data_IF_128147999618
#
_entry.id   IF_128147999618
#
_cell.length_a   1.000
_cell.length_b   1.000
_cell.length_c   1.000
_cell.angle_alpha   90.00
_cell.angle_beta   90.00
_cell.angle_gamma   90.00
#
_symmetry.space_group_name_H-M   'P 1'
#
loop_
_entity.id
_entity.type
_entity.pdbx_description
1 polymer ?
#
# COMPACT_ATOMS: atom_id res chain seq x y z
N UNK A 1 -29.71 5.61 -3.38
CA UNK A 1 -28.65 4.45 -4.43
C UNK A 1 -26.70 4.37 -3.87
N UNK A 2 -26.86 3.10 -3.99
CA UNK A 2 -25.24 2.85 -3.18
C UNK A 2 -24.57 3.51 -4.01
N UNK A 3 -23.03 4.16 -3.36
CA UNK A 3 -21.85 5.08 -4.38
C UNK A 3 -21.14 3.27 -4.59
N UNK A 4 -20.72 4.21 -6.14
CA UNK A 4 -19.91 3.07 -6.41
C UNK A 4 -18.52 3.17 -6.49
N UNK A 5 -17.42 2.42 -6.06
CA UNK A 5 -16.04 2.95 -5.76
C UNK A 5 -14.94 1.90 -6.79
N UNK A 6 -14.11 2.67 -7.83
CA UNK A 6 -13.36 1.52 -8.20
C UNK A 6 -12.24 1.28 -7.44
N UNK A 7 -11.67 -0.21 -7.61
CA UNK A 7 -10.60 -0.33 -6.58
C UNK A 7 -9.15 -0.83 -7.39
N UNK A 8 -8.43 -0.25 -7.89
CA UNK A 8 -7.07 -0.56 -8.84
C UNK A 8 -5.99 -1.20 -7.93
N UNK A 9 -5.97 -2.63 -8.23
CA UNK A 9 -4.61 -3.14 -7.80
C UNK A 9 -3.56 -3.30 -9.06
N UNK A 10 -2.32 -2.57 -8.04
CA UNK A 10 -0.92 -3.32 -8.95
C UNK A 10 -0.99 -5.10 -9.29
N UNK A 11 -1.60 -5.47 -9.25
CA UNK A 11 -1.61 -6.95 -9.04
C UNK A 11 -2.89 -7.74 -10.24
N UNK A 12 -3.48 -8.80 -9.83
CA UNK A 12 -4.54 -9.23 -10.46
C UNK A 12 -5.78 -8.48 -9.25
N UNK A 13 -7.13 -8.68 -9.94
CA UNK A 13 -8.65 -8.63 -9.08
C UNK A 13 -8.97 -10.04 -9.92
N UNK A 14 -9.79 -9.95 -8.45
CA UNK A 14 -10.13 -9.50 -7.35
C UNK A 14 -9.67 -9.24 -6.38
N UNK A 15 -9.28 -8.37 -5.38
CA UNK A 15 -8.51 -8.71 -4.00
C UNK A 15 -9.02 -9.58 -2.97
N UNK A 16 -9.40 -10.75 -2.89
CA UNK A 16 -9.94 -10.85 -1.46
C UNK A 16 -9.32 -10.67 -0.29
N UNK A 17 -7.56 -10.50 -0.72
CA UNK A 17 -7.06 -10.62 0.64
C UNK A 17 -6.78 -8.87 0.97
N UNK A 18 -7.52 -7.78 0.33
CA UNK A 18 -7.27 -6.42 1.12
C UNK A 18 -8.96 -5.75 0.66
N UNK A 19 -9.19 -6.07 -0.41
CA UNK A 19 -10.73 -5.69 -0.54
C UNK A 19 -11.85 -5.42 0.73
N UNK A 20 -12.17 -7.05 1.53
CA UNK A 20 -12.82 -7.39 2.17
C UNK A 20 -12.47 -6.18 3.55
N UNK A 21 -11.22 -6.39 4.02
CA UNK A 21 -11.05 -5.68 4.67
C UNK A 21 -10.90 -4.25 4.80
N UNK A 22 -10.62 -3.60 3.60
CA UNK A 22 -10.53 -1.85 3.67
C UNK A 22 -12.43 -1.89 3.66
N UNK A 23 -13.48 -2.47 3.17
CA UNK A 23 -15.10 -2.48 3.41
C UNK A 23 -15.53 -2.35 4.87
N UNK A 24 -14.67 -3.46 5.84
CA UNK A 24 -15.39 -2.68 7.35
C UNK A 24 -14.72 -2.15 7.51
N UNK A 25 -14.39 -1.15 7.22
CA UNK A 25 -14.18 0.26 7.67
C UNK A 25 -15.04 0.79 7.31
N UNK A 26 -15.90 1.26 6.21
CA UNK A 26 -16.93 2.34 5.69
C UNK A 26 -18.15 1.50 6.18
N UNK A 27 -18.70 2.12 6.56
CA UNK A 27 -20.07 2.06 7.39
C UNK A 27 -21.21 2.38 6.51
N UNK A 28 -20.74 2.81 5.24
CA UNK A 28 -22.30 3.38 4.30
C UNK A 28 -21.78 1.98 2.91
N UNK A 29 -23.68 2.05 2.71
CA UNK A 29 -23.21 0.84 1.70
C UNK A 29 -22.41 1.66 0.30
N UNK A 30 -22.03 0.90 -0.25
CA UNK A 30 -21.09 1.12 -1.28
C UNK A 30 -21.08 -0.35 -2.45
N UNK A 31 -20.51 0.14 -3.52
CA UNK A 31 -20.44 -1.05 -4.43
C UNK A 31 -19.09 -1.26 -4.59
N UNK A 32 -18.41 -2.61 -5.34
CA UNK A 32 -17.51 -2.09 -5.62
C UNK A 32 -17.18 -2.58 -6.88
N UNK A 33 -16.02 -1.74 -7.38
CA UNK A 33 -15.71 -2.43 -8.94
C UNK A 33 -14.16 -2.91 -9.26
N UNK A 34 -13.77 -3.61 -9.38
CA UNK A 34 -12.75 -3.78 -9.21
C UNK A 34 -11.35 -4.04 -10.40
N UNK A 35 -10.53 -3.36 -10.38
CA UNK A 35 -9.50 -3.68 -12.34
C UNK A 35 -7.94 -3.75 -11.97
N UNK A 36 -7.51 -4.73 -12.17
CA UNK A 36 -5.47 -5.24 -11.76
C UNK A 36 -5.07 -4.66 -12.84
N UNK A 37 -3.82 -4.31 -12.81
CA UNK A 37 -3.36 -3.73 -13.91
C UNK A 37 -2.38 -5.32 -14.21
N UNK A 38 -2.22 -6.24 -14.07
CA UNK A 38 -2.35 -7.58 -14.49
C UNK A 38 -3.40 -8.40 -14.77
N UNK A 39 -4.53 -7.79 -14.95
CA UNK A 39 -5.60 -9.00 -15.27
C UNK A 39 -5.31 -9.03 -16.38
N UNK A 40 -5.79 -10.19 -16.80
CA UNK A 40 -5.64 -11.01 -18.30
C UNK A 40 -4.24 -11.89 -18.38
N UNK A 41 -3.10 -11.60 -17.90
CA UNK A 41 -2.07 -11.67 -17.70
C UNK A 41 -1.48 -13.17 -17.35
N UNK A 42 -1.00 -13.79 -17.69
CA UNK A 42 -0.53 -15.33 -17.09
C UNK A 42 1.14 -14.74 -16.27
N UNK A 43 1.44 -15.70 -15.69
CA UNK A 43 2.87 -16.04 -14.96
C UNK A 43 4.00 -15.45 -16.03
N UNK A 44 3.84 -15.99 -17.33
CA UNK A 44 4.99 -16.02 -18.17
C UNK A 44 4.88 -14.23 -18.35
N UNK A 45 4.20 -13.95 -18.75
CA UNK A 45 3.93 -12.64 -19.31
C UNK A 45 4.42 -11.12 -17.96
N UNK A 46 3.64 -11.60 -16.98
CA UNK A 46 3.94 -10.86 -15.32
C UNK A 46 5.23 -10.95 -15.32
N UNK A 47 6.29 -12.10 -15.31
CA UNK A 47 7.80 -12.36 -14.83
C UNK A 47 8.53 -11.57 -16.28
N UNK A 48 8.14 -11.11 -17.31
CA UNK A 48 8.55 -10.15 -18.56
C UNK A 48 8.58 -8.47 -18.21
N UNK A 49 8.04 -8.67 -16.77
CA UNK A 49 7.63 -7.40 -16.31
C UNK A 49 8.52 -7.07 -14.80
N UNK A 50 9.38 -7.66 -14.54
CA UNK A 50 10.34 -8.00 -13.51
C UNK A 50 11.34 -6.90 -13.71
N UNK A 51 11.29 -6.43 -12.18
CA UNK A 51 12.24 -4.56 -12.74
C UNK A 51 14.15 -5.79 -12.88
N UNK A 52 14.55 -4.72 -13.74
CA UNK A 52 16.07 -4.82 -14.24
C UNK A 52 16.87 -4.08 -12.67
N UNK A 53 18.12 -3.76 -13.75
CA UNK A 53 19.06 -3.30 -12.98
C UNK A 53 18.55 -1.67 -12.60
N UNK A 54 18.63 -0.63 -11.38
CA UNK A 54 18.10 0.57 -11.38
C UNK A 54 16.71 0.48 -11.55
N UNK A 55 15.83 -0.21 -11.33
CA UNK A 55 14.18 -0.92 -11.55
C UNK A 55 13.73 0.27 -10.18
N UNK A 56 12.69 0.90 -9.89
CA UNK A 56 12.07 0.63 -8.61
C UNK A 56 11.03 -0.47 -9.05
N UNK A 57 11.20 -0.98 -7.84
CA UNK A 57 10.42 -2.11 -7.23
C UNK A 57 9.58 -2.73 -6.67
N UNK A 58 8.29 -2.95 -7.24
CA UNK A 58 6.73 -2.81 -6.52
C UNK A 58 6.62 -4.07 -6.28
N UNK A 59 5.88 -4.58 -4.96
CA UNK A 59 5.57 -5.96 -4.87
C UNK A 59 4.22 -6.51 -4.64
N UNK A 60 3.68 -6.97 -5.30
CA UNK A 60 2.21 -7.53 -5.00
C UNK A 60 1.90 -8.81 -5.41
N UNK A 61 0.60 -9.27 -5.86
CA UNK A 61 0.24 -10.83 -5.94
C UNK A 61 -0.63 -11.14 -6.46
N UNK A 62 -0.64 -12.41 -7.56
CA UNK A 62 -1.28 -13.06 -8.56
C UNK A 62 -2.51 -13.88 -7.88
N UNK A 63 -3.85 -14.06 -8.73
CA UNK A 63 -4.79 -14.62 -7.79
C UNK A 63 -4.95 -15.64 -7.47
N UNK A 64 -3.82 -16.62 -7.80
CA UNK A 64 -2.90 -17.67 -7.16
C UNK A 64 -2.68 -17.82 -5.98
N UNK A 65 -2.04 -16.37 -4.99
CA UNK A 65 -1.58 -15.94 -4.21
C UNK A 65 -0.15 -16.43 -4.25
N UNK A 66 0.26 -16.40 -5.29
CA UNK A 66 2.27 -15.63 -5.81
C UNK A 66 2.07 -14.22 -5.35
N UNK A 67 3.31 -14.20 -4.81
CA UNK A 67 4.06 -12.92 -4.98
C UNK A 67 4.77 -12.55 -6.12
N UNK A 68 4.38 -11.50 -6.71
CA UNK A 68 5.81 -11.18 -7.59
C UNK A 68 6.01 -9.78 -7.06
N UNK A 69 7.26 -9.69 -8.21
CA UNK A 69 8.10 -8.24 -8.30
C UNK A 69 8.08 -7.63 -9.60
N UNK A 70 7.76 -6.37 -9.61
CA UNK A 70 7.09 -5.71 -10.93
C UNK A 70 8.23 -4.28 -11.04
N UNK A 71 8.54 -4.06 -12.03
CA UNK A 71 9.16 -2.52 -12.46
C UNK A 71 7.90 -1.78 -12.52
N UNK A 72 8.19 -0.54 -11.69
CA UNK A 72 7.13 0.39 -11.63
C UNK A 72 6.58 1.02 -12.86
N UNK A 73 7.57 1.15 -13.94
CA UNK A 73 7.56 1.47 -15.05
C UNK A 73 6.63 1.21 -15.99
N UNK A 74 6.46 -0.34 -15.88
CA UNK A 74 5.32 -1.04 -16.63
C UNK A 74 4.00 -1.03 -15.75
N UNK A 75 3.99 -0.61 -14.67
CA UNK A 75 2.88 -0.76 -14.02
C UNK A 75 2.33 0.88 -14.21
N UNK A 76 2.91 1.80 -14.21
CA UNK A 76 2.16 3.44 -14.64
C UNK A 76 1.22 3.47 -15.60
N UNK A 77 1.56 2.57 -17.12
CA UNK A 77 0.05 3.25 -18.13
C UNK A 77 -0.53 1.83 -17.73
N UNK A 78 -0.71 0.76 -17.38
CA UNK A 78 -1.65 -0.52 -17.06
C UNK A 78 -2.10 0.79 -15.85
N UNK A 79 -1.45 1.01 -15.04
CA UNK A 79 -2.85 1.55 -13.84
C UNK A 79 -3.72 2.79 -14.13
N UNK A 80 -3.05 3.70 -15.04
CA UNK A 80 -3.62 4.79 -15.94
C UNK A 80 -5.34 3.95 -16.62
N UNK A 81 -4.60 2.41 -17.42
CA UNK A 81 -5.72 2.24 -18.10
C UNK A 81 -7.18 1.68 -17.46
N UNK A 82 -6.74 1.34 -15.88
CA UNK A 82 -7.27 1.04 -15.19
C UNK A 82 -8.34 2.03 -14.43
N UNK A 83 -7.47 3.58 -14.39
CA UNK A 83 -8.28 4.52 -14.41
C UNK A 83 -9.50 4.54 -15.44
N UNK A 84 -8.97 4.88 -16.87
CA UNK A 84 -9.56 5.41 -17.89
C UNK A 84 -11.07 4.09 -17.66
N UNK A 85 -11.01 3.07 -17.70
CA UNK A 85 -11.64 1.70 -17.99
C UNK A 85 -13.14 2.19 -16.79
N UNK A 86 -12.69 2.39 -15.73
CA UNK A 86 -13.68 2.25 -14.97
C UNK A 86 -14.18 3.60 -14.28
N UNK A 87 -13.64 4.63 -14.14
CA UNK A 87 -13.90 6.54 -14.13
C UNK A 87 -15.55 6.47 -14.59
N UNK A 88 -15.98 5.83 -16.12
CA UNK A 88 -17.32 6.29 -16.69
C UNK A 88 -17.97 5.83 -15.88
N UNK A 89 -17.79 4.67 -14.66
CA UNK A 89 -19.01 3.83 -14.13
C UNK A 89 -18.67 4.05 -12.39
N UNK A 90 -18.42 4.80 -12.69
CA UNK A 90 -17.75 4.70 -10.95
C UNK A 90 -17.81 6.43 -10.18
N UNK A 91 -17.91 6.68 -8.86
CA UNK A 91 -18.32 8.08 -8.34
C UNK A 91 -16.20 8.40 -7.66
N UNK A 92 -15.94 7.17 -7.40
CA UNK A 92 -14.68 7.39 -6.50
C UNK A 92 -13.61 6.12 -7.01
N UNK A 93 -12.64 6.67 -7.48
CA UNK A 93 -11.25 5.73 -7.34
C UNK A 93 -10.30 5.53 -6.51
N UNK A 94 -9.97 4.38 -6.06
CA UNK A 94 -9.20 4.02 -4.76
C UNK A 94 -7.55 3.25 -5.50
N UNK A 95 -6.68 3.61 -5.36
CA UNK A 95 -5.45 3.19 -5.64
C UNK A 95 -4.77 1.57 -4.55
N UNK A 96 -4.97 0.76 -5.01
CA UNK A 96 -5.06 -0.39 -3.64
C UNK A 96 -2.93 -0.39 -4.11
N UNK A 97 -2.06 0.44 -3.38
CA UNK A 97 -1.11 0.72 -3.69
C UNK A 97 -0.60 1.65 -3.03
N UNK A 98 0.98 1.47 -2.00
CA UNK A 98 1.12 2.67 -1.84
C UNK A 98 2.66 2.77 -2.43
N UNK A 99 2.66 2.41 -3.12
CA UNK A 99 3.90 2.87 -4.14
C UNK A 99 4.17 4.55 -4.81
N UNK A 100 5.08 5.33 -4.98
CA UNK A 100 5.37 6.87 -5.90
C UNK A 100 4.91 6.58 -6.78
N UNK A 101 3.84 6.72 -7.31
CA UNK A 101 3.69 6.84 -8.93
C UNK A 101 3.81 8.66 -9.49
N UNK A 102 4.17 8.79 -10.79
CA UNK A 102 4.07 9.99 -10.74
C UNK A 102 2.18 10.31 -10.81
N UNK A 103 2.26 11.56 -11.44
CA UNK A 103 0.15 12.40 -11.50
C UNK A 103 -0.52 11.57 -12.23
N UNK A 104 -1.64 10.23 -12.12
CA UNK A 104 -2.22 10.12 -12.80
C UNK A 104 -3.70 10.75 -13.23
N UNK A 105 -4.11 10.67 -14.42
CA UNK A 105 -5.07 11.54 -14.78
C UNK A 105 -6.54 11.02 -14.57
N UNK A 106 -7.08 12.09 -13.76
CA UNK A 106 -9.02 10.88 -13.18
C UNK A 106 -9.83 12.20 -13.40
N UNK A 107 -10.86 11.89 -14.03
CA UNK A 107 -12.06 12.80 -13.99
C UNK A 107 -12.85 12.51 -12.84
N UNK A 108 -12.42 11.43 -11.94
CA UNK A 108 -13.29 11.35 -10.86
C UNK A 108 -11.97 11.72 -9.35
N UNK A 109 -12.81 11.47 -8.23
CA UNK A 109 -11.31 11.58 -7.22
C UNK A 109 -11.11 10.41 -7.19
N UNK A 110 -9.85 10.45 -6.98
CA UNK A 110 -8.57 9.64 -6.56
C UNK A 110 -8.23 9.36 -5.55
N UNK A 111 -8.36 8.65 -4.68
CA UNK A 111 -7.55 8.30 -3.52
C UNK A 111 -5.85 7.46 -3.48
N UNK A 112 -5.48 8.20 -3.74
CA UNK A 112 -3.66 7.63 -3.66
C UNK A 112 -3.38 7.30 -2.30
N UNK A 113 -3.17 6.03 -1.32
CA UNK A 113 -2.61 6.20 -0.07
C UNK A 113 -1.31 6.82 0.13
N UNK A 114 -0.34 6.60 -0.91
CA UNK A 114 1.04 6.95 -0.96
C UNK A 114 0.96 8.58 -0.07
N UNK A 115 0.53 9.44 -0.52
CA UNK A 115 0.69 10.81 -0.53
C UNK A 115 -0.35 11.24 1.02
N UNK A 116 -1.20 10.32 0.95
CA UNK A 116 -1.98 10.22 2.37
C UNK A 116 -1.35 10.05 3.32
N UNK A 117 -0.87 8.55 3.36
CA UNK A 117 0.64 8.09 4.64
C UNK A 117 1.35 8.82 5.22
N UNK A 118 1.70 9.30 3.81
CA UNK A 118 3.26 9.81 4.17
C UNK A 118 2.56 11.32 4.89
N UNK A 119 1.66 12.25 4.53
CA UNK A 119 1.41 13.57 5.20
C UNK A 119 0.58 13.14 6.60
N UNK A 120 0.27 11.65 6.63
CA UNK A 120 -0.06 11.67 8.17
C UNK A 120 1.26 11.79 9.24
N UNK A 121 2.21 10.65 8.54
CA UNK A 121 3.23 9.93 9.09
C UNK A 121 4.02 11.59 9.78
N UNK A 122 4.30 12.36 8.85
CA UNK A 122 4.60 13.58 8.57
C UNK A 122 4.19 14.94 9.89
N UNK A 123 2.81 14.56 9.74
CA UNK A 123 1.64 15.46 10.96
C UNK A 123 2.71 14.83 12.41
N UNK A 124 2.11 13.38 12.54
CA UNK A 124 1.89 13.23 13.80
C UNK A 124 3.66 12.86 14.58
N UNK A 125 4.72 12.04 13.45
CA UNK A 125 5.77 12.40 14.20
C UNK A 125 6.60 13.98 13.81
N UNK A 126 6.43 15.07 13.56
CA UNK A 126 7.14 16.49 13.77
C UNK A 126 8.34 16.33 12.68
N UNK A 127 8.88 17.64 12.54
CA UNK A 127 10.19 17.78 11.90
C UNK A 127 11.26 17.30 12.51
N UNK A 128 12.38 16.63 12.33
CA UNK A 128 13.06 15.18 12.78
C UNK A 128 13.00 14.37 13.36
N UNK A 129 11.44 14.08 13.91
CA UNK A 129 11.06 13.05 14.26
C UNK A 129 11.32 11.63 13.61
N UNK A 130 11.47 10.87 14.85
CA UNK A 130 12.14 9.51 14.08
C UNK A 130 10.76 8.48 13.91
N UNK A 131 11.21 7.42 13.13
CA UNK A 131 9.87 6.43 12.16
C UNK A 131 10.10 5.85 12.01
N UNK A 132 9.52 4.13 12.24
CA UNK A 132 9.50 3.26 11.73
C UNK A 132 8.95 3.25 10.50
N UNK A 133 9.35 2.48 9.60
CA UNK A 133 9.23 1.76 8.47
C UNK A 133 9.03 0.40 7.97
N UNK A 134 8.13 0.09 8.17
CA UNK A 134 8.12 -1.43 7.38
C UNK A 134 7.83 -1.37 6.02
N UNK A 135 8.47 -1.97 5.12
CA UNK A 135 8.26 -2.12 3.28
C UNK A 135 8.52 -3.41 2.84
N UNK A 136 7.91 -4.17 2.29
CA UNK A 136 7.32 -5.48 1.65
C UNK A 136 8.75 -6.62 1.58
N UNK A 137 9.40 -5.54 0.77
CA UNK A 137 11.19 -6.35 0.22
C UNK A 137 12.41 -4.90 0.76
N UNK A 138 13.18 -5.89 0.81
CA UNK A 138 14.74 -5.68 0.76
C UNK A 138 15.13 -4.49 -0.04
N UNK A 139 14.99 -5.10 -1.04
CA UNK A 139 15.15 -3.86 -2.56
C UNK A 139 14.27 -2.27 -2.14
N UNK A 140 13.40 -2.49 -1.49
CA UNK A 140 12.78 -0.89 -1.08
C UNK A 140 12.95 -0.63 0.50
N UNK A 141 14.22 -1.05 0.77
CA UNK A 141 14.49 -0.09 2.05
C UNK A 141 15.31 1.29 1.82
N UNK A 142 16.51 1.31 1.03
CA UNK A 142 16.97 2.15 0.71
C UNK A 142 16.25 3.32 -0.01
N UNK A 143 15.07 3.32 -0.86
CA UNK A 143 14.34 3.88 -1.47
C UNK A 143 13.33 4.44 -0.32
N UNK A 144 12.89 3.64 -0.05
CA UNK A 144 12.29 3.96 1.68
C UNK A 144 12.78 5.21 2.30
N UNK A 145 14.08 5.06 2.80
CA UNK A 145 14.80 5.76 3.92
C UNK A 145 14.87 7.07 3.21
N UNK A 146 15.49 6.97 1.87
CA UNK A 146 15.82 8.39 1.21
C UNK A 146 14.56 8.95 1.07
N UNK A 147 13.10 8.27 0.93
CA UNK A 147 11.97 8.97 0.43
C UNK A 147 11.92 10.22 1.99
N UNK A 148 12.19 9.14 2.92
CA UNK A 148 11.14 9.58 4.31
C UNK A 148 12.40 10.31 4.82
N UNK A 149 13.69 10.45 4.73
CA UNK A 149 14.94 11.57 4.85
C UNK A 149 14.00 12.62 4.27
N UNK A 150 13.93 12.35 3.23
CA UNK A 150 13.61 14.12 2.37
C UNK A 150 12.43 14.27 2.75
N UNK A 151 11.45 13.92 3.45
CA UNK A 151 10.49 14.87 4.57
C UNK A 151 10.61 15.51 5.59
N UNK A 152 12.22 15.34 6.13
CA UNK A 152 12.98 15.67 6.91
C UNK A 152 12.75 14.68 8.70
N UNK A 153 11.88 13.56 8.32
CA UNK A 153 12.00 12.66 9.40
C UNK A 153 13.13 11.81 9.42
N UNK A 154 13.76 10.82 10.48
CA UNK A 154 14.66 10.07 10.92
C UNK A 154 14.30 8.44 10.66
N UNK A 155 14.46 7.73 9.48
CA UNK A 155 13.66 6.59 9.30
C UNK A 155 14.41 6.01 9.75
N UNK A 156 13.86 4.68 10.22
CA UNK A 156 14.04 3.07 10.42
C UNK A 156 14.05 2.26 9.65
N UNK A 157 13.91 1.99 8.76
CA UNK A 157 13.24 1.29 7.85
C UNK A 157 13.52 -0.46 7.74
N UNK A 158 12.93 -1.25 8.22
CA UNK A 158 12.66 -3.04 7.76
C UNK A 158 12.04 -3.90 6.72
N UNK A 159 12.38 -4.21 6.29
CA UNK A 159 11.52 -5.20 5.35
C UNK A 159 11.21 -6.29 5.77
N UNK A 160 9.57 -6.43 5.55
CA UNK A 160 8.90 -7.96 6.07
C UNK A 160 7.91 -7.91 4.88
N UNK A 161 7.99 -8.95 4.10
CA UNK A 161 6.67 -9.22 3.40
C UNK A 161 5.58 -9.29 3.98
N UNK A 162 4.41 -8.78 3.43
CA UNK A 162 2.63 -8.80 3.85
C UNK A 162 2.43 -10.47 3.38
N UNK A 163 3.09 -11.12 2.94
CA UNK A 163 2.87 -12.44 2.41
C UNK A 163 3.11 -13.75 3.17
N UNK A 164 3.47 -13.25 4.33
CA UNK A 164 4.40 -14.64 5.45
C UNK A 164 3.32 -14.04 6.55
N UNK A 165 3.20 -14.63 7.58
CA UNK A 165 2.40 -14.78 8.78
C UNK A 165 3.20 -13.62 9.61
N UNK A 166 1.79 -13.22 10.26
CA UNK A 166 1.86 -12.30 11.06
C UNK A 166 3.03 -12.12 12.34
N UNK A 167 3.32 -13.07 12.81
CA UNK A 167 4.50 -13.62 13.60
C UNK A 167 5.71 -12.98 13.38
N UNK A 168 6.10 -13.41 11.78
CA UNK A 168 7.33 -12.95 11.17
C UNK A 168 7.06 -11.10 10.85
N UNK A 169 6.22 -10.60 10.79
CA UNK A 169 6.39 -9.28 10.33
C UNK A 169 6.69 -9.08 12.07
N UNK A 170 5.65 -9.01 12.95
CA UNK A 170 6.10 -8.50 14.25
C UNK A 170 7.11 -8.59 14.94
N UNK A 171 8.43 -10.16 14.46
CA UNK A 171 9.88 -10.29 15.14
C UNK A 171 10.59 -8.71 14.04
N UNK A 172 10.10 -8.96 13.18
CA UNK A 172 11.22 -7.82 12.01
C UNK A 172 10.64 -6.58 12.64
N UNK A 173 9.89 -6.36 13.29
CA UNK A 173 9.09 -5.16 14.04
C UNK A 173 9.95 -5.18 15.45
N UNK A 174 10.46 -6.04 16.24
CA UNK A 174 11.44 -5.64 17.44
C UNK A 174 12.26 -4.97 17.40
N UNK A 175 12.86 -4.59 16.24
CA UNK A 175 13.98 -3.39 16.48
C UNK A 175 13.63 -1.94 16.69
N UNK A 176 12.35 -1.87 16.69
CA UNK A 176 11.99 -0.66 16.98
C UNK A 176 11.62 -0.68 18.64
N UNK A 177 11.70 -2.10 19.10
CA UNK A 177 11.57 -1.72 20.90
C UNK A 177 12.67 -1.21 21.47
N UNK A 178 12.15 -0.46 22.55
CA UNK A 178 13.10 0.73 22.92
C UNK A 178 14.42 1.43 21.95
N UNK A 179 13.80 1.69 21.14
CA UNK A 179 14.26 3.08 20.04
C UNK A 179 13.32 4.08 20.41
N UNK A 180 14.08 5.38 19.94
CA UNK A 180 13.49 6.64 19.74
C UNK A 180 12.51 6.73 19.00
N UNK A 181 11.72 5.57 18.32
CA UNK A 181 10.78 6.08 17.38
C UNK A 181 9.35 6.15 17.80
N UNK A 182 9.03 6.99 17.00
CA UNK A 182 7.58 7.78 17.94
C UNK A 182 6.33 7.38 17.34
N UNK A 183 6.31 6.86 16.25
CA UNK A 183 6.04 5.93 15.57
C UNK A 183 6.15 4.90 14.68
N UNK A 184 5.86 3.50 14.19
CA UNK A 184 5.67 2.87 13.12
C UNK A 184 4.74 2.72 12.08
N UNK A 185 5.19 2.84 10.83
CA UNK A 185 3.76 2.94 10.06
C UNK A 185 4.33 1.63 8.83
N UNK A 186 3.05 0.82 8.58
CA UNK A 186 3.24 -0.09 7.84
C UNK A 186 2.77 0.24 6.81
N UNK A 187 3.63 0.36 5.45
CA UNK A 187 3.83 1.18 3.95
C UNK A 187 3.65 0.22 3.11
N UNK A 188 2.49 -0.40 2.92
CA UNK A 188 2.11 -1.39 2.09
C UNK A 188 0.78 -1.52 2.26
N UNK A 189 0.21 -1.96 1.25
CA UNK A 189 -1.77 -1.85 1.29
C UNK A 189 -2.23 -3.63 1.89
N UNK A 190 -0.57 -3.85 1.25
CA UNK A 190 -0.88 -5.75 1.78
C UNK A 190 -0.75 -6.34 3.64
N UNK A 191 -0.44 -5.61 3.77
CA UNK A 191 -0.48 -5.91 5.17
C UNK A 191 -1.63 -5.35 5.99
N UNK A 192 -2.30 -6.31 7.24
CA UNK A 192 -3.74 -6.72 7.39
C UNK A 192 -3.50 -6.35 9.07
N UNK A 193 -4.97 -6.24 9.17
CA UNK A 193 -4.59 -5.84 10.81
C UNK A 193 -3.96 -6.93 12.05
N UNK A 194 -4.30 -8.21 11.50
CA UNK A 194 -3.56 -9.02 12.31
C UNK A 194 -2.17 -9.03 12.23
N UNK A 195 -1.34 -8.75 11.45
CA UNK A 195 0.16 -8.32 11.46
C UNK A 195 0.48 -6.93 12.10
N UNK A 196 -0.54 -5.92 12.13
CA UNK A 196 -0.57 -4.56 12.72
C UNK A 196 -0.42 -5.08 14.19
N UNK A 197 -1.63 -6.34 14.88
CA UNK A 197 -1.36 -6.03 15.99
C UNK A 197 -0.45 -7.21 16.41
N UNK A 198 0.07 -7.74 15.80
CA UNK A 198 1.70 -8.25 16.00
C UNK A 198 2.71 -7.30 16.17
N UNK A 199 3.01 -6.25 15.14
CA UNK A 199 3.97 -5.59 14.91
C UNK A 199 3.54 -4.60 16.64
N UNK A 200 2.79 -4.17 16.96
CA UNK A 200 1.79 -3.43 17.95
C UNK A 200 3.14 -3.91 19.11
N UNK A 201 2.61 -5.66 19.23
CA UNK A 201 2.90 -6.49 20.65
C UNK A 201 4.67 -6.12 20.46
N UNK A 202 5.11 -6.59 19.41
CA UNK A 202 6.49 -6.36 19.14
C UNK A 202 7.28 -5.23 19.51
N UNK A 203 6.98 -4.22 18.98
CA UNK A 203 7.63 -2.77 18.97
C UNK A 203 7.10 -2.16 20.30
N UNK A 204 5.93 -1.82 20.93
CA UNK A 204 5.50 -1.53 21.70
C UNK A 204 5.48 0.10 21.68
N UNK A 205 4.87 0.50 20.21
CA UNK A 205 4.95 1.86 19.69
C UNK A 205 3.39 1.73 18.91
N UNK A 206 2.87 3.10 18.83
CA UNK A 206 2.03 3.50 17.72
C UNK A 206 1.75 3.11 16.51
N UNK A 207 1.37 2.38 15.86
CA UNK A 207 1.70 1.52 14.41
C UNK A 207 0.28 2.18 13.73
N UNK A 208 0.68 3.09 12.41
CA UNK A 208 -0.36 2.99 11.56
C UNK A 208 -0.54 1.84 10.37
N UNK A 209 -1.25 1.86 9.82
CA UNK A 209 -1.38 0.45 8.95
C UNK A 209 -2.32 0.87 7.82
N UNK A 210 -1.58 1.29 6.66
CA UNK A 210 -1.94 2.07 5.65
C UNK A 210 -2.92 1.58 4.80
N UNK A 211 -3.49 0.27 5.00
CA UNK A 211 -4.84 -0.29 4.23
C UNK A 211 -6.32 0.05 5.31
N UNK A 212 -5.88 0.33 6.51
CA UNK A 212 -6.72 1.24 7.87
C UNK A 212 -6.93 2.16 7.29
N UNK A 213 -5.92 2.80 7.00
CA UNK A 213 -6.12 4.80 6.72
C UNK A 213 -7.00 4.93 5.35
N UNK A 214 -7.24 4.44 4.49
CA UNK A 214 -7.74 3.92 2.81
C UNK A 214 -9.08 3.61 3.79
N UNK A 215 -9.24 2.47 4.42
CA UNK A 215 -10.69 2.71 4.35
C UNK A 215 -11.38 3.65 5.20
N UNK A 216 -11.09 4.32 6.18
CA UNK A 216 -11.44 5.33 7.04
C UNK A 216 -11.49 6.23 6.28
N UNK A 217 -10.24 6.97 5.52
CA UNK A 217 -10.59 8.00 4.56
C UNK A 217 -11.84 7.70 3.49
N UNK A 218 -11.82 6.82 2.91
CA UNK A 218 -13.13 6.39 2.00
C UNK A 218 -14.57 6.33 2.83
N UNK A 219 -14.64 6.34 3.79
CA UNK A 219 -15.66 5.83 5.11
C UNK A 219 -15.96 7.60 5.20
N UNK A 220 -15.04 8.38 5.01
CA UNK A 220 -15.39 9.71 5.37
C UNK A 220 -15.73 10.47 4.26
N UNK A 221 -15.09 10.06 2.72
CA UNK A 221 -16.08 10.71 1.43
C UNK A 221 -17.37 9.99 1.15
N UNK A 222 -17.85 9.13 1.67
CA UNK A 222 -19.21 8.57 1.82
C UNK A 222 -19.97 9.31 2.81
#
# INVERSE_FOLDING_TARGET
MATRVGMITIGQSPRQDVVPEVLRLVRRPLETVEAGALDGLDLGAVRALAPGAGDETLVTRMRDGSEVHLAKRHMVPRIQACIDRLAPSVEILVLLCTGRFPEFRSPRPFLEPQALVDRIVQSLAGPGGAVGVLVPGAAQVASSRAKTAGYGLVPTVVAASPYTRPEEVGRAAAVFRGSDVKLVVMHCIGYDAAMRDAVRRACEKPVLLARSLVGKILDEML
#
